data_IF_367286219537
#
_entry.id   IF_367286219537
#
_cell.length_a   1.000
_cell.length_b   1.000
_cell.length_c   1.000
_cell.angle_alpha   90.00
_cell.angle_beta   90.00
_cell.angle_gamma   90.00
#
_symmetry.space_group_name_H-M   'P 1'
#
loop_
_entity.id
_entity.type
_entity.pdbx_description
1 polymer ?
#
# COMPACT_ATOMS: atom_id res chain seq x y z
N UNK A 1 -15.18 -41.57 -25.62
CA UNK A 1 -13.75 -40.26 -25.90
C UNK A 1 -13.93 -38.84 -25.65
N UNK A 2 -13.66 -38.83 -24.28
CA UNK A 2 -13.51 -37.51 -24.45
C UNK A 2 -12.32 -36.46 -24.29
N UNK A 3 -12.56 -36.10 -24.99
CA UNK A 3 -11.45 -34.38 -24.89
C UNK A 3 -11.81 -33.29 -25.95
N UNK A 4 -12.43 -31.93 -25.66
CA UNK A 4 -11.64 -31.39 -24.65
C UNK A 4 -11.70 -29.76 -25.35
N UNK A 5 -12.66 -29.36 -25.16
CA UNK A 5 -13.36 -27.77 -26.07
C UNK A 5 -12.39 -27.12 -24.58
N UNK A 6 -11.06 -26.33 -26.04
CA UNK A 6 -10.48 -25.26 -25.01
C UNK A 6 -11.52 -24.20 -25.20
N UNK A 7 -11.94 -23.80 -23.87
CA UNK A 7 -12.34 -22.56 -24.04
C UNK A 7 -11.64 -21.14 -24.14
N UNK A 8 -11.83 -20.77 -25.52
CA UNK A 8 -10.99 -19.38 -25.53
C UNK A 8 -12.14 -18.45 -25.16
N UNK A 9 -10.92 -17.95 -24.05
CA UNK A 9 -11.51 -16.95 -22.84
C UNK A 9 -11.64 -15.88 -23.45
N UNK A 10 -12.89 -14.90 -23.65
CA UNK A 10 -13.20 -13.71 -24.18
C UNK A 10 -11.74 -12.34 -24.13
N UNK A 11 -11.56 -11.56 -24.83
CA UNK A 11 -10.32 -10.74 -25.04
C UNK A 11 -10.85 -10.06 -23.02
N UNK A 12 -12.03 -10.09 -22.98
CA UNK A 12 -12.41 -9.33 -22.03
C UNK A 12 -12.19 -10.09 -20.75
N UNK A 13 -12.12 -11.28 -20.74
CA UNK A 13 -11.76 -12.50 -19.61
C UNK A 13 -10.06 -12.07 -19.46
N UNK A 14 -9.76 -12.14 -20.30
CA UNK A 14 -7.93 -12.23 -20.42
C UNK A 14 -7.44 -10.54 -19.96
N UNK A 15 -7.93 -9.96 -20.34
CA UNK A 15 -8.11 -7.89 -19.68
C UNK A 15 -7.89 -8.46 -18.18
N UNK A 16 -9.47 -8.80 -17.75
CA UNK A 16 -9.56 -8.46 -16.14
C UNK A 16 -8.66 -9.65 -15.29
N UNK A 17 -8.60 -11.05 -15.85
CA UNK A 17 -7.43 -11.52 -15.22
C UNK A 17 -6.42 -10.91 -14.80
N UNK A 18 -5.52 -10.42 -16.45
CA UNK A 18 -4.68 -9.85 -16.22
C UNK A 18 -3.94 -8.42 -15.55
N UNK A 19 -5.42 -7.88 -15.33
CA UNK A 19 -5.62 -6.70 -14.36
C UNK A 19 -5.51 -7.00 -12.82
N UNK A 20 -6.40 -8.16 -12.59
CA UNK A 20 -5.90 -9.28 -11.15
C UNK A 20 -5.11 -9.38 -10.84
N UNK A 21 -3.99 -9.65 -11.75
CA UNK A 21 -2.98 -10.82 -11.52
C UNK A 21 -2.11 -9.41 -11.12
N UNK A 22 -1.83 -8.15 -11.89
CA UNK A 22 -0.99 -6.70 -11.80
C UNK A 22 -1.83 -6.39 -10.40
N UNK A 23 -2.83 -6.54 -10.11
CA UNK A 23 -3.16 -5.87 -9.11
C UNK A 23 -2.43 -6.54 -7.05
N UNK A 24 -2.94 -7.99 -7.54
CA UNK A 24 -2.17 -8.79 -6.74
C UNK A 24 -0.61 -8.57 -6.34
N UNK A 25 0.02 -8.62 -7.58
CA UNK A 25 1.71 -8.79 -7.60
C UNK A 25 2.04 -7.15 -7.26
N UNK A 26 1.03 -5.89 -7.26
CA UNK A 26 1.19 -4.65 -6.54
C UNK A 26 1.07 -4.56 -5.23
N UNK A 27 -0.12 -5.31 -4.94
CA UNK A 27 -0.05 -5.32 -3.61
C UNK A 27 0.64 -5.78 -2.78
N UNK A 28 1.08 -7.28 -3.33
CA UNK A 28 2.08 -8.08 -2.64
C UNK A 28 3.26 -7.07 -2.55
N UNK A 29 3.99 -6.41 -3.78
CA UNK A 29 4.98 -5.66 -3.84
C UNK A 29 5.40 -4.64 -2.46
N UNK A 30 4.02 -3.79 -2.54
CA UNK A 30 3.78 -2.61 -1.37
C UNK A 30 3.48 -3.17 -0.20
N UNK A 31 3.35 -4.22 0.07
CA UNK A 31 3.15 -4.92 1.28
C UNK A 31 4.84 -5.27 1.89
N UNK A 32 5.43 -5.88 0.92
CA UNK A 32 6.85 -5.80 1.43
C UNK A 32 7.62 -4.90 1.54
N UNK A 33 7.58 -3.92 0.84
CA UNK A 33 8.22 -2.98 1.06
C UNK A 33 7.81 -1.69 2.28
N UNK A 34 6.80 -2.23 2.64
CA UNK A 34 5.78 -1.52 3.92
C UNK A 34 6.62 -2.54 5.23
N UNK A 35 7.11 -3.52 4.78
CA UNK A 35 7.51 -4.70 5.92
C UNK A 35 8.75 -3.89 6.39
N UNK A 36 9.49 -4.15 5.28
CA UNK A 36 10.97 -3.70 5.66
C UNK A 36 11.21 -2.42 5.96
N UNK A 37 10.31 -1.41 5.60
CA UNK A 37 10.27 0.06 6.09
C UNK A 37 10.04 0.39 7.55
N UNK A 38 9.08 -1.05 8.10
CA UNK A 38 8.57 -0.80 9.35
C UNK A 38 9.80 -1.36 10.15
N UNK A 39 10.18 -2.41 9.74
CA UNK A 39 11.60 -3.02 10.73
C UNK A 39 12.74 -2.55 10.89
N UNK A 40 12.53 -1.44 10.21
CA UNK A 40 13.63 -0.40 9.93
C UNK A 40 13.17 0.67 11.31
N UNK A 41 12.21 0.85 11.39
CA UNK A 41 11.83 2.15 12.31
C UNK A 41 12.10 1.66 13.61
N UNK A 42 12.63 2.99 14.44
CA UNK A 42 13.07 2.67 15.81
C UNK A 42 11.72 2.85 16.95
N UNK A 43 12.41 2.24 17.91
CA UNK A 43 10.68 1.92 19.08
C UNK A 43 10.21 3.26 19.21
N UNK A 44 10.35 4.61 19.04
CA UNK A 44 9.06 5.18 19.31
C UNK A 44 8.90 6.03 17.82
N UNK A 45 8.99 5.61 16.96
CA UNK A 45 8.13 5.86 15.59
C UNK A 45 7.32 4.33 15.74
N UNK A 46 7.86 3.33 16.24
CA UNK A 46 7.02 2.43 16.39
C UNK A 46 5.68 2.54 17.13
N UNK A 47 6.00 3.07 18.38
CA UNK A 47 5.18 3.32 19.63
C UNK A 47 3.83 4.28 18.82
N UNK A 48 4.10 5.57 18.17
CA UNK A 48 3.35 6.41 17.40
C UNK A 48 2.50 5.60 16.43
N UNK A 49 3.16 4.56 15.49
CA UNK A 49 2.37 3.57 14.53
C UNK A 49 1.37 3.13 15.59
N UNK A 50 1.47 2.51 16.73
CA UNK A 50 1.00 1.59 17.48
C UNK A 50 -0.05 2.37 17.84
N UNK A 51 -0.24 3.38 18.39
CA UNK A 51 -0.84 4.24 19.20
C UNK A 51 -1.94 4.46 18.13
N UNK A 52 -1.89 4.95 16.90
CA UNK A 52 -2.53 5.79 15.54
C UNK A 52 -2.97 4.05 15.12
N UNK A 53 -2.98 3.28 15.32
CA UNK A 53 -3.00 1.44 14.81
C UNK A 53 -4.24 0.95 15.81
N UNK A 54 -3.99 1.17 16.90
CA UNK A 54 -5.14 1.19 18.01
C UNK A 54 -6.64 1.86 17.54
N UNK A 55 -6.26 3.42 17.70
CA UNK A 55 -7.12 4.10 17.18
C UNK A 55 -7.92 3.86 16.35
N UNK A 56 -7.48 3.73 15.21
CA UNK A 56 -8.06 3.27 14.01
C UNK A 56 -9.04 1.94 13.77
N UNK A 57 -8.17 0.75 14.86
CA UNK A 57 -8.61 -0.78 14.86
C UNK A 57 -9.79 -0.42 15.82
N UNK A 58 -10.02 0.06 16.84
CA UNK A 58 -11.41 0.59 17.60
C UNK A 58 -12.72 0.46 16.54
N UNK A 59 -12.38 1.27 15.46
CA UNK A 59 -13.10 1.47 15.17
C UNK A 59 -14.11 0.00 14.06
N UNK A 60 -13.23 -0.71 14.38
CA UNK A 60 -13.08 -2.06 13.32
C UNK A 60 -13.71 -3.56 14.10
N UNK A 61 -14.48 -4.18 14.11
CA UNK A 61 -15.08 -5.53 15.39
C UNK A 61 -14.09 -6.20 14.40
N UNK A 62 -13.33 -7.15 15.39
CA UNK A 62 -12.11 -8.13 15.12
C UNK A 62 -10.81 -8.08 15.14
N UNK A 63 -10.26 -6.50 15.34
CA UNK A 63 -9.36 -6.26 15.28
C UNK A 63 -8.80 -6.70 16.26
N UNK A 64 -6.82 -7.12 16.57
CA UNK A 64 -6.58 -6.94 18.31
C UNK A 64 -6.21 -5.59 18.11
N UNK A 65 -5.54 -5.50 19.43
CA UNK A 65 -4.70 -3.75 20.13
C UNK A 65 -3.15 -4.59 19.56
N UNK A 66 -2.79 -3.55 19.10
CA UNK A 66 -0.59 -3.71 19.20
C UNK A 66 -0.68 -3.54 20.69
N UNK A 67 0.09 -4.62 21.44
CA UNK A 67 0.52 -3.86 22.85
C UNK A 67 1.83 -3.49 22.75
N UNK A 68 2.61 -3.23 23.99
CA UNK A 68 3.94 -2.64 23.85
C UNK A 68 4.48 -3.81 23.87
N UNK A 69 4.35 -5.01 24.19
CA UNK A 69 5.45 -6.35 24.08
C UNK A 69 5.36 -6.60 22.47
N UNK A 70 4.90 -6.11 21.94
CA UNK A 70 4.71 -6.52 20.15
C UNK A 70 5.82 -5.35 19.55
N UNK A 71 6.09 -4.00 20.25
CA UNK A 71 7.00 -2.80 19.46
C UNK A 71 8.38 -3.73 18.79
N UNK A 72 8.71 -4.73 19.71
CA UNK A 72 10.16 -5.42 19.20
C UNK A 72 9.94 -6.13 17.85
N UNK A 73 8.79 -6.82 17.71
CA UNK A 73 8.52 -7.73 16.57
C UNK A 73 8.55 -7.14 15.33
N UNK A 74 9.12 -7.92 14.47
CA UNK A 74 9.23 -7.76 13.15
C UNK A 74 8.05 -7.88 12.55
N UNK A 75 8.09 -7.46 11.17
CA UNK A 75 6.22 -7.35 10.51
C UNK A 75 5.71 -8.54 10.42
N UNK A 76 7.03 -9.51 10.09
CA UNK A 76 6.60 -10.86 9.91
C UNK A 76 6.70 -12.35 11.09
N UNK A 77 6.46 -11.30 12.25
CA UNK A 77 6.54 -11.96 13.33
C UNK A 77 5.38 -11.69 14.01
N UNK A 78 4.36 -10.26 13.61
CA UNK A 78 2.93 -10.08 13.69
C UNK A 78 2.04 -11.35 13.07
N UNK A 79 1.09 -11.56 13.64
CA UNK A 79 0.03 -12.36 13.55
C UNK A 79 -0.56 -11.54 12.49
N UNK A 80 -1.21 -12.58 11.15
CA UNK A 80 -2.27 -11.93 9.93
C UNK A 80 -3.30 -10.60 10.87
N UNK A 81 -3.80 -10.73 11.50
CA UNK A 81 -4.76 -9.94 12.48
C UNK A 81 -3.88 -8.59 12.87
N UNK A 82 -3.08 -8.89 13.68
CA UNK A 82 -2.14 -7.60 14.04
C UNK A 82 -1.48 -6.74 13.05
N UNK A 83 -0.98 -7.83 11.94
CA UNK A 83 -0.77 -6.92 10.64
C UNK A 83 -1.51 -6.14 10.21
N UNK A 84 -2.72 -6.27 9.88
CA UNK A 84 -3.88 -5.60 9.69
C UNK A 84 -4.35 -4.32 10.34
N UNK A 85 -4.25 -4.13 11.96
CA UNK A 85 -3.93 -3.63 12.55
C UNK A 85 -3.07 -2.30 12.29
N UNK A 86 -1.93 -3.06 12.67
CA UNK A 86 -0.47 -2.36 12.05
C UNK A 86 -0.58 -1.40 10.52
N UNK A 87 -1.07 -1.89 9.67
CA UNK A 87 -1.33 -1.54 8.48
C UNK A 87 -2.51 -0.34 8.30
N UNK A 88 -3.46 -0.14 9.25
CA UNK A 88 -4.43 1.08 9.47
C UNK A 88 -3.32 1.89 10.00
N UNK A 89 -2.75 1.78 11.23
CA UNK A 89 -1.64 2.79 11.77
C UNK A 89 -0.54 3.53 10.78
N UNK A 90 0.13 2.98 9.86
CA UNK A 90 0.60 3.06 8.88
C UNK A 90 -0.61 3.85 7.69
N UNK A 91 -1.33 3.61 7.48
CA UNK A 91 -2.58 4.55 7.00
C UNK A 91 -2.56 5.25 7.56
N UNK A 92 -3.21 5.64 8.34
CA UNK A 92 -3.59 6.52 9.55
C UNK A 92 -2.25 7.90 9.65
N UNK A 93 -0.96 7.33 9.92
CA UNK A 93 0.04 8.18 9.64
C UNK A 93 0.20 8.90 8.26
N UNK A 94 0.00 8.31 7.35
CA UNK A 94 0.47 8.55 5.81
C UNK A 94 -0.82 9.59 5.64
N UNK A 95 -1.89 9.28 6.45
CA UNK A 95 -3.41 10.41 5.88
C UNK A 95 -3.01 12.05 6.50
N UNK A 96 -2.34 11.51 7.91
CA UNK A 96 -2.10 12.86 8.63
C UNK A 96 -0.82 13.69 8.03
N UNK A 97 0.35 13.14 7.91
CA UNK A 97 1.24 13.42 6.91
C UNK A 97 0.94 14.26 5.78
N UNK A 98 -0.24 13.80 5.02
CA UNK A 98 -0.63 14.71 4.13
C UNK A 98 -1.18 15.43 4.07
N UNK A 99 -2.17 15.40 4.96
CA UNK A 99 -3.11 16.83 5.48
C UNK A 99 -2.27 17.94 6.09
N UNK A 100 -1.20 17.36 6.92
CA UNK A 100 -0.10 18.66 7.23
C UNK A 100 1.22 18.94 7.17
N UNK A 101 1.02 18.57 5.55
CA UNK A 101 2.44 18.40 5.23
C UNK A 101 3.61 19.74 5.56
N UNK A 102 3.22 20.30 6.36
CA UNK A 102 4.00 21.65 6.82
C UNK A 102 4.77 21.06 8.16
N UNK A 103 4.11 19.79 9.12
CA UNK A 103 4.68 19.60 10.26
C UNK A 103 5.03 18.35 10.24
N UNK A 104 5.05 17.73 8.84
CA UNK A 104 5.68 16.66 8.48
C UNK A 104 6.70 16.78 6.67
N UNK A 105 7.55 17.45 7.10
CA UNK A 105 8.52 17.25 5.92
C UNK A 105 9.45 15.88 4.94
N UNK A 106 9.25 15.49 6.24
CA UNK A 106 10.05 13.84 5.37
C UNK A 106 9.15 12.78 5.57
N UNK A 107 7.58 13.30 5.45
CA UNK A 107 6.57 11.94 5.14
C UNK A 107 5.90 12.68 3.79
N UNK A 108 6.05 13.56 3.75
CA UNK A 108 5.65 14.27 2.27
C UNK A 108 5.90 13.85 0.85
N UNK A 109 7.26 13.50 0.92
CA UNK A 109 8.15 13.33 -0.26
C UNK A 109 8.12 12.08 -1.37
N UNK A 110 6.29 11.24 -1.23
CA UNK A 110 6.28 10.27 -2.61
C UNK A 110 5.58 11.11 -3.15
N UNK A 111 4.81 12.09 -2.94
CA UNK A 111 3.70 13.01 -4.05
C UNK A 111 4.11 13.85 -5.20
N UNK A 112 5.24 14.61 -4.66
CA UNK A 112 5.77 15.50 -5.43
C UNK A 112 6.23 14.68 -6.47
N UNK A 113 7.04 13.62 -6.88
CA UNK A 113 7.37 12.83 -8.11
C UNK A 113 6.94 12.65 -9.10
N UNK A 114 5.17 12.18 -8.64
CA UNK A 114 4.31 11.62 -8.90
C UNK A 114 3.78 12.83 -9.66
N UNK A 115 3.77 14.14 -9.19
CA UNK A 115 3.04 15.54 -9.87
C UNK A 115 3.67 15.73 -11.14
N UNK A 116 5.53 15.70 -10.90
CA UNK A 116 6.01 16.15 -11.59
C UNK A 116 6.03 15.11 -12.88
N UNK A 117 5.82 14.11 -13.04
CA UNK A 117 5.60 13.26 -13.93
C UNK A 117 4.36 13.50 -14.59
N UNK A 118 3.16 13.99 -14.03
CA UNK A 118 1.78 14.19 -14.68
C UNK A 118 1.84 15.55 -15.47
N UNK A 119 3.00 16.70 -15.22
CA UNK A 119 3.27 17.81 -15.53
C UNK A 119 4.01 17.75 -16.60
N UNK A 120 3.95 16.99 -17.00
CA UNK A 120 4.92 16.77 -18.62
C UNK A 120 3.61 16.27 -19.82
N UNK A 121 3.11 17.07 -20.52
CA UNK A 121 2.11 17.03 -21.84
C UNK A 121 2.75 16.15 -22.29
N UNK A 122 2.18 15.03 -22.86
CA UNK A 122 2.92 14.38 -23.95
C UNK A 122 3.09 15.48 -25.27
N UNK A 123 4.22 15.29 -26.03
CA UNK A 123 4.90 16.45 -27.09
C UNK A 123 3.25 16.21 -28.08
N UNK A 124 2.79 17.07 -28.69
CA UNK A 124 1.77 16.73 -30.35
C UNK A 124 2.61 15.78 -31.19
N UNK A 125 1.85 15.32 -31.79
CA UNK A 125 2.07 14.38 -32.67
C UNK A 125 2.67 15.30 -34.21
N UNK A 126 3.92 15.63 -34.36
CA UNK A 126 4.85 16.20 -35.17
C UNK A 126 4.34 15.39 -36.62
N UNK A 127 3.59 15.62 -37.59
CA UNK A 127 2.79 14.81 -38.59
C UNK A 127 1.92 14.75 -39.26
N UNK A 128 1.85 16.20 -39.60
CA UNK A 128 0.44 16.82 -40.59
C UNK A 128 1.17 17.86 -41.26
N UNK A 129 1.59 17.11 -42.68
CA UNK A 129 2.15 18.02 -43.96
C UNK A 129 1.61 17.22 -44.64
N UNK A 130 0.80 18.15 -45.60
CA UNK A 130 0.31 18.31 -46.59
C UNK A 130 -0.59 17.20 -47.60
#
# INVERSE_FOLDING_TARGET
MRTGQDKTLSGRQMFLEQRARLQSGLKVSRTCKTADRYDLLGEDQRKVIFILANEAAARFQGLPQLTRERLRAGFDDLSEQERRSLMLGIKRLAELATALPWEFPDYAAPCLEIQASRESSPPAPEGAAN
#
